data_IF_616369714071
#
_entry.id   IF_616369714071
#
_cell.length_a   1.000
_cell.length_b   1.000
_cell.length_c   1.000
_cell.angle_alpha   90.00
_cell.angle_beta   90.00
_cell.angle_gamma   90.00
#
_symmetry.space_group_name_H-M   'P 1'
#
loop_
_entity.id
_entity.type
_entity.pdbx_description
1 polymer ?
#
# COMPACT_ATOMS: atom_id res chain seq x y z
N UNK A 1 -11.71 8.66 -17.32
CA UNK A 1 -10.57 8.59 -16.61
C UNK A 1 -10.03 7.13 -16.63
N UNK A 2 -8.80 6.99 -16.93
CA UNK A 2 -8.25 5.35 -16.76
C UNK A 2 -8.62 4.91 -15.30
N UNK A 3 -8.92 3.97 -15.44
CA UNK A 3 -9.30 3.15 -13.83
C UNK A 3 -7.80 2.90 -13.06
N UNK A 4 -7.49 3.72 -12.31
CA UNK A 4 -6.04 3.32 -11.33
C UNK A 4 -6.03 1.75 -11.12
N UNK A 5 -5.31 0.96 -11.31
CA UNK A 5 -5.05 -0.19 -11.13
C UNK A 5 -3.75 -0.46 -10.36
N UNK A 6 -3.42 -0.94 -8.93
CA UNK A 6 -2.60 -0.90 -8.34
C UNK A 6 -1.89 -2.18 -9.10
N UNK A 7 -0.35 -2.38 -8.94
CA UNK A 7 0.10 -4.00 -9.40
C UNK A 7 -0.02 -4.90 -8.54
N UNK A 8 -0.14 -6.16 -9.13
CA UNK A 8 -0.75 -7.30 -8.50
C UNK A 8 0.86 -7.64 -7.14
N UNK A 9 0.78 -8.54 -6.74
CA UNK A 9 1.50 -9.00 -5.42
C UNK A 9 2.96 -9.48 -6.56
N UNK A 10 2.54 -10.21 -7.35
CA UNK A 10 3.01 -10.77 -8.57
C UNK A 10 3.96 -9.55 -9.60
N UNK A 11 3.23 -8.94 -9.86
CA UNK A 11 3.81 -7.91 -11.26
C UNK A 11 4.99 -7.08 -10.41
N UNK A 12 4.81 -6.88 -9.14
CA UNK A 12 5.29 -6.00 -8.18
C UNK A 12 6.40 -7.27 -7.76
N UNK A 13 7.02 -8.23 -7.92
CA UNK A 13 7.65 -9.25 -7.65
C UNK A 13 8.89 -9.45 -8.85
N UNK A 14 7.85 -9.62 -9.64
CA UNK A 14 8.84 -9.40 -11.46
C UNK A 14 9.59 -8.44 -11.52
N UNK A 15 8.85 -7.47 -10.91
CA UNK A 15 9.77 -5.73 -10.98
C UNK A 15 11.16 -5.60 -10.35
N UNK A 16 10.71 -6.01 -8.66
CA UNK A 16 11.71 -6.75 -8.03
C UNK A 16 12.56 -7.25 -8.54
N UNK A 17 12.27 -8.38 -8.99
CA UNK A 17 13.36 -9.61 -9.70
C UNK A 17 14.14 -9.39 -10.67
N UNK A 18 13.49 -8.56 -11.69
CA UNK A 18 14.13 -8.00 -12.97
C UNK A 18 15.23 -6.85 -12.44
N UNK A 19 15.18 -6.12 -11.47
CA UNK A 19 15.67 -4.90 -10.88
C UNK A 19 17.16 -5.63 -10.23
N UNK A 20 16.62 -7.00 -8.86
CA UNK A 20 17.92 -7.34 -9.01
C UNK A 20 19.03 -8.38 -9.57
N UNK A 21 18.22 -8.49 -11.20
CA UNK A 21 18.96 -8.99 -12.30
C UNK A 21 19.99 -8.35 -12.64
N UNK A 22 19.68 -6.63 -12.03
CA UNK A 22 20.67 -5.94 -13.00
C UNK A 22 20.17 -5.30 -14.13
N UNK A 23 18.59 -5.53 -14.73
CA UNK A 23 18.00 -4.71 -15.42
C UNK A 23 17.98 -3.21 -15.12
N UNK A 24 17.99 -2.58 -16.21
CA UNK A 24 17.55 -0.85 -16.23
C UNK A 24 15.87 -0.58 -15.96
N UNK A 25 15.43 0.31 -15.80
CA UNK A 25 14.36 1.20 -15.40
C UNK A 25 13.56 0.74 -16.69
N UNK A 26 14.67 1.28 -17.58
CA UNK A 26 14.16 1.39 -19.15
C UNK A 26 13.79 -0.46 -19.58
N UNK A 27 14.42 -0.79 -19.38
CA UNK A 27 14.54 -2.46 -19.56
C UNK A 27 13.04 -2.86 -19.47
N UNK A 28 12.38 -3.01 -18.14
CA UNK A 28 11.58 -3.23 -17.52
C UNK A 28 10.69 -2.50 -18.02
N UNK A 29 10.61 -1.62 -18.18
CA UNK A 29 9.17 -1.13 -18.89
C UNK A 29 8.95 -1.35 -19.86
N UNK A 30 9.99 -1.54 -20.65
CA UNK A 30 9.57 -2.51 -22.13
C UNK A 30 8.95 -3.63 -22.09
N UNK A 31 9.73 -4.30 -21.46
CA UNK A 31 9.50 -6.38 -21.23
C UNK A 31 8.03 -6.19 -20.27
N UNK A 32 7.87 -5.46 -19.47
CA UNK A 32 6.12 -5.74 -18.86
C UNK A 32 5.61 -4.62 -19.08
N UNK A 33 5.58 -3.90 -19.75
CA UNK A 33 4.55 -3.00 -20.27
C UNK A 33 3.93 -1.81 -18.92
N UNK A 34 5.01 -2.02 -18.23
CA UNK A 34 4.35 -0.73 -16.82
C UNK A 34 4.92 0.32 -17.28
N UNK A 35 3.94 1.58 -16.58
CA UNK A 35 4.76 3.16 -16.40
C UNK A 35 5.68 3.17 -15.74
N UNK A 36 6.82 3.88 -16.16
CA UNK A 36 8.21 4.26 -15.84
C UNK A 36 8.19 4.95 -14.22
N UNK A 37 7.07 5.41 -14.19
CA UNK A 37 6.67 5.98 -13.07
C UNK A 37 6.34 5.10 -11.93
N UNK A 38 5.65 3.90 -12.16
CA UNK A 38 5.51 3.08 -11.27
C UNK A 38 6.78 2.05 -11.43
N UNK A 39 7.30 1.68 -12.34
CA UNK A 39 8.47 0.78 -11.72
C UNK A 39 9.55 1.24 -10.77
N UNK A 40 10.06 2.74 -11.31
CA UNK A 40 10.55 3.80 -10.23
C UNK A 40 9.64 3.91 -9.23
N UNK A 41 8.62 3.59 -8.47
CA UNK A 41 8.20 3.53 -7.35
C UNK A 41 8.33 2.17 -6.82
N UNK A 42 8.00 0.63 -7.21
CA UNK A 42 8.46 -0.40 -6.74
C UNK A 42 9.96 -0.38 -6.76
N UNK A 43 10.89 0.52 -7.37
CA UNK A 43 12.09 -0.25 -7.04
C UNK A 43 12.55 1.19 -5.90
N UNK A 44 12.10 1.70 -5.75
CA UNK A 44 12.42 2.54 -4.43
C UNK A 44 11.90 2.33 -3.36
N UNK A 45 10.76 1.73 -3.51
CA UNK A 45 9.83 1.14 -2.03
C UNK A 45 10.75 -0.06 -1.69
N UNK A 46 11.11 -0.95 -2.73
CA UNK A 46 11.96 -2.20 -1.96
C UNK A 46 13.16 -1.74 -1.89
N UNK A 47 14.25 -1.13 -1.97
CA UNK A 47 14.82 0.01 -1.59
C UNK A 47 15.20 0.14 -0.23
N UNK A 48 13.89 0.99 0.17
CA UNK A 48 14.02 1.38 1.50
C UNK A 48 13.46 0.62 2.46
N UNK A 49 12.30 -0.43 1.47
CA UNK A 49 11.97 -1.18 3.20
C UNK A 49 12.29 -2.73 2.73
N UNK A 50 12.64 -3.19 1.85
CA UNK A 50 12.98 -4.20 1.41
C UNK A 50 12.00 -5.10 1.50
N UNK A 51 10.74 -4.85 0.99
CA UNK A 51 9.75 -5.66 0.58
C UNK A 51 9.03 -5.40 -0.31
N UNK A 52 8.39 -6.23 -0.96
CA UNK A 52 8.03 -6.08 -2.41
C UNK A 52 6.35 -5.58 -2.31
N UNK A 53 5.51 -5.56 -1.01
CA UNK A 53 3.81 -5.51 -1.37
C UNK A 53 3.91 -5.38 -0.27
N UNK A 54 3.17 -3.95 0.02
CA UNK A 54 2.86 -3.65 1.34
C UNK A 54 1.42 -4.29 2.01
N UNK A 55 0.99 -5.04 3.44
CA UNK A 55 0.01 -6.14 3.32
C UNK A 55 -0.76 -5.68 4.85
N UNK A 56 -0.23 -4.05 4.93
CA UNK A 56 -1.60 -3.26 5.55
C UNK A 56 -2.34 -2.92 5.08
N UNK A 57 -3.10 -2.36 5.47
CA UNK A 57 -4.31 -1.75 5.79
C UNK A 57 -3.80 -0.32 5.90
N UNK A 58 -3.75 0.74 5.69
CA UNK A 58 -3.64 2.42 5.93
C UNK A 58 -4.19 2.19 7.16
N UNK A 59 -3.33 2.63 8.56
CA UNK A 59 -5.13 2.88 9.83
C UNK A 59 -5.93 3.49 9.61
N UNK A 60 -5.83 4.57 8.65
CA UNK A 60 -6.80 5.55 8.35
C UNK A 60 -6.13 6.45 8.80
N UNK A 61 -7.62 7.81 9.30
CA UNK A 61 -7.24 8.48 10.00
C UNK A 61 -7.33 8.09 11.26
N UNK A 62 -6.85 8.51 12.27
CA UNK A 62 -7.38 8.09 13.77
C UNK A 62 -8.27 8.68 14.13
N UNK A 63 -9.37 7.72 15.04
CA UNK A 63 -10.30 8.24 15.04
C UNK A 63 -10.40 9.39 16.17
N UNK A 64 -11.30 10.32 16.50
CA UNK A 64 -11.70 11.36 17.09
C UNK A 64 -11.74 11.25 18.72
N UNK A 65 -11.85 10.18 18.94
CA UNK A 65 -12.30 9.37 20.40
C UNK A 65 -11.34 8.19 20.38
N UNK A 66 -10.46 8.08 21.75
CA UNK A 66 -9.89 7.39 22.06
C UNK A 66 -10.40 6.39 22.63
N UNK A 67 -10.15 5.05 23.07
CA UNK A 67 -10.77 3.56 23.58
C UNK A 67 -11.55 3.98 24.73
N UNK A 68 -11.26 5.23 25.72
CA UNK A 68 -11.80 5.42 26.98
C UNK A 68 -13.15 6.17 27.02
N UNK A 69 -12.60 7.16 25.67
CA UNK A 69 -14.22 7.93 25.44
C UNK A 69 -15.45 7.40 24.69
N UNK A 70 -14.51 6.48 23.97
CA UNK A 70 -15.56 5.48 23.45
C UNK A 70 -16.60 4.74 23.92
N UNK A 71 -15.87 4.02 25.46
CA UNK A 71 -16.37 3.04 26.33
C UNK A 71 -17.21 4.13 27.01
N UNK A 72 -16.85 5.57 27.93
CA UNK A 72 -17.91 6.21 28.10
C UNK A 72 -19.04 6.30 27.26
N UNK A 73 -18.91 6.74 26.04
CA UNK A 73 -19.84 7.24 25.55
C UNK A 73 -21.25 6.02 25.14
N UNK A 74 -20.41 4.61 25.01
CA UNK A 74 -20.99 3.54 25.12
C UNK A 74 -21.65 3.41 26.15
N UNK A 75 -21.83 3.88 27.46
CA UNK A 75 -21.99 3.77 28.79
C UNK A 75 -23.22 4.59 29.15
N UNK A 76 -22.81 5.94 28.45
CA UNK A 76 -23.85 6.83 28.26
C UNK A 76 -25.17 6.41 27.25
N UNK A 77 -25.10 5.98 26.17
CA UNK A 77 -26.16 5.70 25.36
C UNK A 77 -26.78 4.64 26.18
N UNK A 78 -26.15 3.71 26.59
CA UNK A 78 -26.70 2.40 27.16
C UNK A 78 -27.66 2.42 28.46
N UNK A 79 -27.88 3.07 29.28
CA UNK A 79 -28.45 4.14 30.36
C UNK A 79 -29.25 4.65 30.22
N UNK A 80 -28.77 5.49 29.00
CA UNK A 80 -30.71 6.01 28.24
C UNK A 80 -31.06 5.30 26.88
N UNK A 81 -31.07 4.33 26.77
CA UNK A 81 -31.43 3.38 25.82
C UNK A 81 -33.30 2.87 26.66
N UNK A 82 -33.71 3.21 25.84
CA UNK A 82 -35.85 3.15 25.97
C UNK A 82 -35.70 1.76 25.32
#
# INVERSE_FOLDING_TARGET
>A
MAARRELTDFERGMVVGARRMGHSISDIVREFNIPRSTVSRVCREYLISGITSHHGQRSGRPPALNDRDQRRLRRVVNVHRQ
#
